data_IF_502565639153
#
_entry.id   IF_502565639153
#
_cell.length_a   1.000
_cell.length_b   1.000
_cell.length_c   1.000
_cell.angle_alpha   90.00
_cell.angle_beta   90.00
_cell.angle_gamma   90.00
#
_symmetry.space_group_name_H-M   'P 1'
#
loop_
_entity.id
_entity.type
_entity.pdbx_description
1 polymer ?
#
# COMPACT_ATOMS: atom_id res chain seq x y z
N UNK A 1 -73.90 -22.11 -38.27
CA UNK A 1 -74.58 -23.07 -37.87
C UNK A 1 -73.87 -23.62 -36.44
N UNK A 2 -74.94 -23.30 -35.42
CA UNK A 2 -75.08 -23.83 -33.74
C UNK A 2 -73.70 -22.85 -32.73
N UNK A 3 -73.75 -21.97 -32.16
CA UNK A 3 -74.50 -22.02 -30.91
C UNK A 3 -73.91 -22.70 -29.62
N UNK A 4 -73.35 -22.60 -28.81
CA UNK A 4 -74.00 -22.55 -27.28
C UNK A 4 -72.75 -22.19 -26.73
N UNK A 5 -72.67 -21.47 -25.89
CA UNK A 5 -73.46 -20.51 -24.56
C UNK A 5 -72.62 -20.91 -23.53
N UNK A 6 -73.00 -19.96 -22.28
CA UNK A 6 -73.11 -20.31 -20.93
C UNK A 6 -71.98 -20.70 -20.12
N UNK A 7 -71.24 -20.01 -18.99
CA UNK A 7 -71.05 -20.95 -18.10
C UNK A 7 -70.23 -19.61 -17.02
N UNK A 8 -70.96 -18.52 -16.58
CA UNK A 8 -70.65 -17.81 -15.21
C UNK A 8 -69.89 -18.31 -14.13
N UNK A 9 -69.56 -18.60 -13.16
CA UNK A 9 -69.23 -18.85 -11.87
C UNK A 9 -68.01 -17.83 -11.33
N UNK A 10 -68.35 -16.73 -10.80
CA UNK A 10 -68.18 -15.61 -9.25
C UNK A 10 -67.28 -16.71 -9.07
N UNK A 11 -65.77 -16.27 -8.45
CA UNK A 11 -65.40 -16.73 -7.52
C UNK A 11 -64.75 -15.67 -6.81
N UNK A 12 -65.24 -15.76 -5.54
CA UNK A 12 -65.18 -14.87 -4.43
C UNK A 12 -64.25 -14.11 -3.76
N UNK A 13 -64.35 -12.63 -3.37
CA UNK A 13 -63.16 -12.04 -2.17
C UNK A 13 -62.55 -13.04 -1.65
N UNK A 14 -61.46 -13.42 -1.55
CA UNK A 14 -59.94 -13.60 -1.01
C UNK A 14 -59.22 -12.44 0.17
N UNK A 15 -59.90 -12.11 0.82
CA UNK A 15 -58.69 -10.72 1.33
C UNK A 15 -57.09 -11.70 1.47
N UNK A 16 -56.43 -10.89 0.99
CA UNK A 16 -54.56 -11.38 1.24
C UNK A 16 -54.14 -10.45 2.15
N UNK A 17 -54.67 -10.65 3.17
CA UNK A 17 -53.54 -10.29 4.89
C UNK A 17 -52.08 -10.43 3.91
N UNK A 18 -51.65 -8.55 3.86
CA UNK A 18 -50.35 -8.28 3.68
C UNK A 18 -49.52 -8.35 4.94
N UNK A 19 -49.09 -9.36 4.98
CA UNK A 19 -48.03 -10.00 5.51
C UNK A 19 -46.44 -9.30 5.21
N UNK A 20 -46.28 -8.16 5.75
CA UNK A 20 -45.18 -7.46 5.76
C UNK A 20 -44.11 -8.08 5.81
N UNK A 21 -43.27 -8.24 4.33
CA UNK A 21 -41.79 -8.89 4.46
C UNK A 21 -41.32 -7.43 4.52
N UNK A 22 -40.70 -7.04 5.82
CA UNK A 22 -39.44 -6.56 6.53
C UNK A 22 -38.27 -6.83 5.20
N UNK A 23 -38.19 -6.29 4.27
CA UNK A 23 -36.48 -6.26 3.39
C UNK A 23 -35.70 -5.45 4.51
N UNK A 24 -34.86 -6.52 5.18
CA UNK A 24 -33.64 -6.20 5.67
C UNK A 24 -32.53 -5.41 5.01
N UNK A 25 -33.01 -4.12 5.15
CA UNK A 25 -31.74 -3.14 4.92
C UNK A 25 -30.77 -3.53 5.13
N UNK A 26 -29.85 -4.42 4.35
CA UNK A 26 -28.84 -4.47 4.36
C UNK A 26 -27.89 -3.03 4.16
N UNK A 27 -27.43 -3.14 5.00
CA UNK A 27 -26.20 -1.70 4.97
C UNK A 27 -24.98 -1.76 3.30
N UNK A 28 -25.96 -1.48 2.69
CA UNK A 28 -24.83 -1.40 1.40
C UNK A 28 -23.88 -0.35 1.19
N UNK A 29 -22.77 -0.01 2.29
CA UNK A 29 -21.84 1.47 2.30
C UNK A 29 -20.84 0.67 3.05
N UNK A 30 -20.53 -0.69 3.75
CA UNK A 30 -19.29 -1.28 4.00
C UNK A 30 -18.28 -2.01 3.28
N UNK A 31 -19.13 -2.57 1.89
CA UNK A 31 -18.21 -2.99 1.21
C UNK A 31 -17.28 -2.34 0.30
N UNK A 32 -17.85 -0.94 -0.21
CA UNK A 32 -16.74 -0.03 -1.11
C UNK A 32 -15.69 0.80 -0.32
N UNK A 33 -15.78 1.03 1.20
CA UNK A 33 -14.87 1.32 1.60
C UNK A 33 -13.66 0.26 1.58
N UNK A 34 -14.15 -0.51 2.47
CA UNK A 34 -12.89 -1.39 2.42
C UNK A 34 -12.29 -1.87 1.12
N UNK A 35 -13.21 -2.09 0.02
CA UNK A 35 -12.33 -2.18 -1.25
C UNK A 35 -11.38 -0.72 -1.58
N UNK A 36 -11.76 -0.06 -1.03
CA UNK A 36 -10.75 1.16 -1.67
C UNK A 36 -9.88 1.27 -0.92
N UNK A 37 -9.99 0.89 0.71
CA UNK A 37 -9.42 0.75 1.60
C UNK A 37 -7.87 -0.13 0.97
N UNK A 38 -8.34 -1.45 0.60
CA UNK A 38 -7.42 -2.48 0.73
C UNK A 38 -6.90 -2.11 -0.82
N UNK A 39 -7.32 -1.39 -2.08
CA UNK A 39 -6.70 -0.54 -2.74
C UNK A 39 -5.76 0.09 -2.86
N UNK A 40 -5.93 0.80 -1.55
CA UNK A 40 -4.58 2.05 -1.06
C UNK A 40 -3.71 1.68 -0.41
N UNK A 41 -3.96 0.86 0.20
CA UNK A 41 -3.20 -0.47 1.41
C UNK A 41 -2.10 -1.33 0.23
N UNK A 42 -2.53 -1.73 -0.65
CA UNK A 42 -1.96 -2.32 -2.16
C UNK A 42 -1.49 -1.22 -2.52
N UNK A 43 -0.97 -0.19 -2.83
CA UNK A 43 -0.48 0.76 -3.81
C UNK A 43 0.95 1.01 -2.30
N UNK A 44 0.56 1.44 -1.39
CA UNK A 44 1.38 1.16 -0.52
C UNK A 44 2.55 -0.08 -0.19
N UNK A 45 2.02 -1.00 -0.06
CA UNK A 45 2.46 -2.34 -0.25
C UNK A 45 3.45 -2.20 -1.26
N UNK A 46 2.88 -2.43 -2.30
CA UNK A 46 4.02 -2.30 -3.91
C UNK A 46 4.90 -1.36 -3.73
N UNK A 47 5.01 0.07 -3.14
CA UNK A 47 5.99 0.82 -2.92
C UNK A 47 6.84 0.46 -1.63
N UNK A 48 6.87 -0.26 -0.63
CA UNK A 48 7.35 -0.82 0.23
C UNK A 48 8.31 -2.00 -0.16
N UNK A 49 7.14 -2.82 -1.28
CA UNK A 49 8.45 -4.16 -1.59
C UNK A 49 9.46 -3.15 -2.75
N UNK A 50 9.40 -2.35 -3.37
CA UNK A 50 10.07 -2.18 -4.27
C UNK A 50 11.30 -1.27 -3.80
N UNK A 51 10.74 -0.36 -3.03
CA UNK A 51 12.13 -0.06 -1.28
C UNK A 51 12.57 -0.80 -1.12
N UNK A 52 12.53 -2.23 -0.58
CA UNK A 52 13.36 -3.02 -0.15
C UNK A 52 14.27 -3.71 -0.67
N UNK A 53 13.34 -3.82 -1.86
CA UNK A 53 14.21 -4.61 -3.17
C UNK A 53 15.38 -3.42 -3.47
N UNK A 54 15.34 -1.91 -4.12
CA UNK A 54 15.90 -1.57 -4.16
C UNK A 54 17.28 -1.25 -3.21
N UNK A 55 16.90 -1.10 -1.95
CA UNK A 55 18.20 -1.36 -1.08
C UNK A 55 18.61 -2.34 -0.94
N UNK A 56 18.43 -3.46 -0.99
CA UNK A 56 18.77 -4.86 -1.03
C UNK A 56 19.98 -4.65 -2.08
N UNK A 57 19.59 -4.32 -3.58
CA UNK A 57 20.47 -3.67 -4.58
C UNK A 57 21.41 -2.84 -4.09
N UNK A 58 21.39 -1.83 -3.36
CA UNK A 58 22.07 -0.78 -2.80
C UNK A 58 23.25 -1.53 -2.31
N UNK A 59 22.93 -1.87 -1.33
CA UNK A 59 23.74 -2.75 -0.21
C UNK A 59 24.78 -4.32 -1.11
N UNK A 60 24.01 -4.85 -1.54
CA UNK A 60 24.85 -6.21 -2.75
C UNK A 60 25.84 -5.42 -3.88
N UNK A 61 26.08 -3.96 -4.22
CA UNK A 61 26.77 -3.56 -4.54
C UNK A 61 27.27 -2.68 -4.05
N UNK A 62 27.53 -1.93 -2.60
CA UNK A 62 28.02 -1.40 -1.70
C UNK A 62 29.38 -2.63 -1.31
N UNK A 63 28.82 -3.37 -1.01
CA UNK A 63 29.15 -4.88 -0.48
C UNK A 63 30.71 -4.82 -1.60
N UNK A 64 30.17 -4.22 -2.96
CA UNK A 64 31.71 -4.80 -3.76
C UNK A 64 32.62 -3.84 -3.86
N UNK A 65 32.19 -2.79 -3.32
CA UNK A 65 32.80 -1.27 -2.89
C UNK A 65 34.00 -1.36 -1.93
N UNK A 66 35.13 -0.52 -1.96
CA UNK A 66 36.14 -0.47 -0.17
C UNK A 66 34.74 0.80 0.75
N UNK A 67 33.23 0.89 0.44
CA UNK A 67 32.16 1.41 1.10
C UNK A 67 32.57 1.19 2.61
N UNK A 68 31.96 1.89 3.50
CA UNK A 68 32.17 1.66 5.02
C UNK A 68 31.15 1.12 5.24
N UNK A 69 31.51 0.09 6.32
CA UNK A 69 30.73 -0.70 7.30
C UNK A 69 29.78 0.08 7.99
N UNK A 70 29.90 1.65 8.23
CA UNK A 70 28.47 2.28 8.57
C UNK A 70 27.88 2.33 8.17
N UNK A 71 28.19 3.14 7.01
CA UNK A 71 26.83 3.45 6.30
C UNK A 71 25.96 1.85 5.56
N UNK A 72 26.68 1.27 5.28
CA UNK A 72 26.09 -0.24 4.79
C UNK A 72 24.98 -0.66 6.34
N UNK A 73 25.70 -0.52 7.37
CA UNK A 73 24.80 -0.92 8.52
C UNK A 73 23.69 0.16 8.51
N UNK A 74 23.69 1.11 7.84
CA UNK A 74 22.12 2.22 7.58
C UNK A 74 21.44 1.93 7.00
N UNK A 75 21.85 1.35 5.50
CA UNK A 75 21.09 0.75 4.45
C UNK A 75 20.09 -0.05 4.86
N UNK A 76 21.27 -1.25 5.70
CA UNK A 76 20.35 -2.70 5.99
C UNK A 76 19.28 -2.09 7.36
N UNK A 77 18.79 -1.15 7.94
CA UNK A 77 18.35 -0.78 9.28
C UNK A 77 16.95 -0.44 8.30
N UNK A 78 17.44 0.50 7.13
CA UNK A 78 16.37 1.05 6.22
C UNK A 78 15.70 0.08 5.42
N UNK A 79 16.39 -0.69 5.03
CA UNK A 79 15.75 -2.02 4.16
C UNK A 79 14.57 -3.24 5.11
N UNK A 80 15.57 -3.49 6.64
CA UNK A 80 14.58 -4.08 7.30
C UNK A 80 13.08 -3.24 8.16
N UNK A 81 13.26 -2.24 8.06
CA UNK A 81 12.13 -1.40 7.90
C UNK A 81 11.16 -1.45 7.09
N UNK A 82 11.48 -1.28 5.72
CA UNK A 82 10.78 -1.76 4.62
C UNK A 82 9.96 -2.97 4.52
N UNK A 83 10.55 -3.93 5.06
CA UNK A 83 10.72 -4.75 5.43
C UNK A 83 9.34 -5.81 6.34
N UNK A 84 9.17 -4.51 7.21
CA UNK A 84 8.39 -5.07 8.59
C UNK A 84 7.35 -3.66 7.93
N UNK A 85 7.58 -2.65 6.96
CA UNK A 85 6.19 -2.08 6.82
C UNK A 85 5.73 -2.24 5.62
N UNK A 86 5.65 -3.82 5.42
CA UNK A 86 5.49 -4.51 3.98
C UNK A 86 4.75 -5.33 4.67
N UNK A 87 5.35 -6.02 5.96
CA UNK A 87 4.69 -7.14 6.37
C UNK A 87 2.98 -6.59 7.48
N UNK A 88 3.45 -5.62 7.83
CA UNK A 88 1.91 -4.78 8.40
C UNK A 88 1.30 -4.20 7.61
N UNK A 89 1.57 -3.71 6.75
CA UNK A 89 0.30 -3.52 5.13
C UNK A 89 -0.33 -5.12 4.79
N UNK A 90 0.60 -6.11 4.24
CA UNK A 90 -0.08 -7.33 4.09
C UNK A 90 -1.14 -7.57 5.06
N UNK A 91 -0.82 -7.58 6.15
CA UNK A 91 -1.93 -8.20 7.95
C UNK A 91 -2.90 -6.86 7.73
N UNK A 92 -2.90 -5.60 7.72
CA UNK A 92 -3.77 -5.05 7.46
C UNK A 92 -4.80 -5.11 6.37
N UNK A 93 -4.42 -5.62 5.15
CA UNK A 93 -5.27 -6.15 3.82
C UNK A 93 -5.41 -7.30 4.38
N UNK A 94 -5.21 -8.36 4.49
CA UNK A 94 -6.30 -9.49 5.08
C UNK A 94 -6.95 -9.16 5.94
N UNK A 95 -6.65 -8.16 7.05
CA UNK A 95 -8.05 -7.84 8.24
C UNK A 95 -9.15 -7.05 7.46
N UNK A 96 -8.93 -6.62 6.69
CA UNK A 96 -10.04 -5.64 5.29
C UNK A 96 -10.31 -6.98 4.39
N UNK A 97 -10.05 -8.05 4.80
CA UNK A 97 -10.40 -9.09 3.72
C UNK A 97 -10.08 -9.43 2.11
N UNK A 98 -9.00 -8.52 1.86
CA UNK A 98 -8.50 -8.21 0.76
C UNK A 98 -7.32 -9.37 0.74
N UNK A 99 -7.27 -9.45 -0.96
CA UNK A 99 -5.52 -10.10 -1.15
C UNK A 99 -4.14 -9.12 -1.04
N UNK A 100 -3.13 -9.29 -0.55
CA UNK A 100 -2.19 -8.66 -0.47
C UNK A 100 -1.35 -9.02 -1.63
N UNK A 101 -0.62 -7.71 -2.39
CA UNK A 101 0.19 -8.17 -3.67
C UNK A 101 1.67 -8.53 -3.67
N UNK A 102 2.17 -9.72 -4.06
CA UNK A 102 3.21 -10.03 -3.64
C UNK A 102 4.60 -9.73 -4.45
N UNK A 103 4.16 -8.38 -5.24
CA UNK A 103 5.63 -8.14 -6.07
C UNK A 103 5.14 -6.10 -6.18
N UNK A 104 6.16 -5.82 -6.64
CA UNK A 104 6.63 -4.11 -6.49
C UNK A 104 5.56 -3.98 -7.61
N UNK A 105 5.19 -4.54 -8.75
CA UNK A 105 4.76 -4.18 -10.25
C UNK A 105 4.95 -3.29 -10.76
N UNK A 106 4.33 -2.04 -10.99
CA UNK A 106 5.05 -1.01 -12.18
C UNK A 106 5.99 -0.11 -11.06
N UNK A 107 5.88 -0.43 -9.77
CA UNK A 107 6.88 0.15 -8.52
C UNK A 107 8.69 0.03 -8.65
N UNK A 108 8.36 -1.50 -9.37
CA UNK A 108 9.79 -2.04 -9.78
C UNK A 108 10.90 -1.37 -10.39
N UNK A 109 10.23 -0.37 -11.68
CA UNK A 109 11.23 0.69 -12.17
C UNK A 109 11.92 1.55 -11.28
N UNK A 110 11.48 1.87 -10.02
CA UNK A 110 12.58 2.29 -9.18
C UNK A 110 13.94 1.05 -8.78
N UNK A 111 13.67 0.44 -9.32
CA UNK A 111 15.12 -0.67 -8.87
C UNK A 111 15.74 -0.85 -10.07
N UNK A 112 15.05 -0.12 -11.41
CA UNK A 112 16.24 0.35 -12.85
C UNK A 112 16.92 1.17 -12.45
N UNK A 113 16.94 2.35 -11.49
CA UNK A 113 17.21 3.73 -11.62
C UNK A 113 18.67 3.83 -11.00
N UNK A 114 18.80 2.64 -10.02
CA UNK A 114 20.09 2.44 -9.44
C UNK A 114 21.05 1.62 -9.88
N UNK A 115 20.53 1.16 -11.24
CA UNK A 115 21.56 0.52 -11.64
C UNK A 115 22.78 1.11 -12.69
N UNK A 116 22.71 2.31 -12.71
CA UNK A 116 23.36 3.54 -13.15
C UNK A 116 24.80 3.81 -12.74
N UNK A 117 24.98 3.40 -11.44
CA UNK A 117 26.11 4.67 -10.84
C UNK A 117 27.07 3.24 -9.84
N UNK A 118 28.45 3.45 -10.07
CA UNK A 118 29.00 2.74 -9.81
C UNK A 118 29.52 2.47 -8.43
N UNK A 119 29.37 3.65 -7.35
CA UNK A 119 29.69 3.88 -6.36
C UNK A 119 28.50 4.21 -5.64
N UNK A 120 27.84 3.15 -4.71
CA UNK A 120 26.74 3.91 -4.33
C UNK A 120 26.56 4.80 -3.26
N UNK A 121 27.46 4.26 -2.38
CA UNK A 121 27.91 5.21 -1.02
C UNK A 121 28.74 6.21 -0.86
N UNK A 122 29.54 6.26 -1.73
CA UNK A 122 30.44 6.92 -2.07
C UNK A 122 30.67 8.44 -2.82
N UNK A 123 28.70 8.62 -3.85
CA UNK A 123 28.45 9.51 -4.91
C UNK A 123 27.41 9.27 -4.06
N UNK A 124 27.63 11.21 -4.11
CA UNK A 124 26.02 11.79 -3.04
C UNK A 124 24.66 12.13 -3.92
N UNK A 125 25.00 11.83 -5.32
CA UNK A 125 24.44 11.45 -5.94
C UNK A 125 22.88 10.19 -6.26
N UNK A 126 23.64 9.25 -5.69
CA UNK A 126 23.13 7.82 -5.67
C UNK A 126 22.22 7.70 -4.55
N UNK A 127 22.90 8.48 -3.43
CA UNK A 127 22.13 8.66 -1.94
C UNK A 127 20.82 9.74 -2.20
N UNK A 128 21.40 10.34 -2.95
CA UNK A 128 20.38 11.44 -3.33
C UNK A 128 18.70 11.04 -4.11
N UNK A 129 19.00 10.35 -5.04
CA UNK A 129 18.05 9.46 -5.42
C UNK A 129 17.58 8.34 -4.54
N UNK A 130 18.06 7.57 -3.44
CA UNK A 130 17.05 6.79 -2.68
C UNK A 130 16.35 8.00 -1.97
N UNK A 131 17.22 9.41 -1.43
CA UNK A 131 16.37 10.07 -0.75
C UNK A 131 14.98 10.49 -1.44
N UNK A 132 14.89 10.56 -2.65
CA UNK A 132 13.97 11.01 -3.66
C UNK A 132 12.96 9.88 -3.51
N UNK A 133 12.88 9.07 -3.60
CA UNK A 133 12.63 7.86 -2.89
C UNK A 133 11.66 7.87 -2.14
N UNK A 134 12.33 8.23 -0.86
CA UNK A 134 12.00 8.18 0.22
C UNK A 134 10.49 9.33 0.95
N UNK A 135 11.17 10.58 -0.12
CA UNK A 135 10.81 11.85 0.05
C UNK A 135 9.05 11.48 -1.18
N UNK A 136 8.89 10.62 -1.86
CA UNK A 136 7.87 10.33 -2.74
C UNK A 136 7.32 9.86 -2.24
N UNK A 137 7.42 8.28 -1.54
CA UNK A 137 6.59 7.75 -0.07
C UNK A 137 6.11 8.34 0.81
N UNK A 138 6.87 8.94 1.01
CA UNK A 138 6.01 10.04 2.30
C UNK A 138 4.64 10.42 2.20
N UNK A 139 4.98 11.21 0.16
CA UNK A 139 3.88 12.11 0.17
C UNK A 139 2.92 11.48 0.24
N UNK A 140 3.32 10.07 -1.09
CA UNK A 140 2.18 9.05 -1.32
C UNK A 140 1.59 8.16 0.14
N UNK A 141 2.33 8.27 1.79
CA UNK A 141 1.57 8.34 2.90
C UNK A 141 0.20 9.60 3.03
N UNK A 142 0.95 10.76 3.51
CA UNK A 142 0.26 11.69 3.52
C UNK A 142 -0.66 12.04 2.38
N UNK A 143 -1.15 11.82 1.43
CA UNK A 143 -2.16 12.09 0.39
C UNK A 143 -3.19 10.95 0.42
N UNK A 144 -2.84 10.05 0.85
CA UNK A 144 -3.75 8.53 1.07
C UNK A 144 -3.97 8.14 1.79
N UNK A 145 -4.01 9.20 2.97
CA UNK A 145 -4.29 8.20 4.24
C UNK A 145 -5.99 9.02 5.00
N UNK A 146 -6.29 9.99 4.13
CA UNK A 146 -7.35 11.00 4.03
C UNK A 146 -8.45 9.94 3.85
N UNK A 147 -8.54 8.48 3.50
CA UNK A 147 -9.31 8.16 2.99
C UNK A 147 -10.19 6.56 3.60
N UNK A 148 -9.02 6.77 4.15
CA UNK A 148 -8.88 5.24 4.94
C UNK A 148 -10.05 5.17 6.16
N UNK A 149 -9.84 3.71 6.37
CA UNK A 149 -10.41 3.24 7.98
C UNK A 149 -9.86 3.92 9.34
N UNK A 150 -10.30 4.08 10.71
CA UNK A 150 -9.45 4.59 11.47
C UNK A 150 -7.87 3.90 11.99
N UNK A 151 -8.48 2.22 11.87
CA UNK A 151 -6.78 1.37 11.92
C UNK A 151 -6.23 1.39 10.88
N UNK A 152 -6.49 1.58 9.80
CA UNK A 152 -5.53 1.87 8.57
C UNK A 152 -4.94 3.49 8.64
N UNK A 153 -5.26 4.06 9.13
CA UNK A 153 -5.19 5.61 8.93
C UNK A 153 -4.42 5.62 10.07
N UNK A 154 -5.00 5.00 11.88
CA UNK A 154 -3.54 4.61 12.75
C UNK A 154 -1.87 4.16 12.44
N UNK A 155 -2.55 2.84 11.16
CA UNK A 155 -1.22 2.40 10.89
C UNK A 155 -0.46 3.59 10.08
N UNK A 156 -0.70 3.93 9.23
CA UNK A 156 0.10 4.81 8.30
C UNK A 156 0.32 5.99 9.27
N UNK A 157 -0.14 6.76 9.73
CA UNK A 157 0.25 7.78 10.51
C UNK A 157 1.29 7.63 11.29
N UNK A 158 1.20 6.74 12.42
CA UNK A 158 2.39 5.96 13.71
C UNK A 158 3.15 5.40 13.60
N UNK A 159 2.96 4.56 12.47
CA UNK A 159 3.89 3.65 12.07
C UNK A 159 4.57 4.03 11.11
N UNK A 160 4.25 4.11 9.65
CA UNK A 160 4.98 4.25 8.37
C UNK A 160 5.15 6.09 8.20
N UNK A 161 4.62 6.94 8.08
CA UNK A 161 5.20 7.97 8.16
C UNK A 161 6.64 8.30 9.40
N UNK A 162 6.33 7.92 10.34
CA UNK A 162 7.58 8.43 11.07
C UNK A 162 8.42 7.58 10.77
N UNK A 163 8.78 6.34 9.98
CA UNK A 163 9.85 5.65 9.40
C UNK A 163 10.13 6.15 8.64
N UNK A 164 9.26 6.74 7.45
CA UNK A 164 10.06 7.29 6.31
C UNK A 164 10.32 8.72 6.44
N UNK A 165 10.16 9.37 7.34
CA UNK A 165 10.42 10.78 7.55
C UNK A 165 11.73 10.29 8.48
N UNK A 166 11.93 9.32 9.28
CA UNK A 166 13.71 9.09 9.79
C UNK A 166 14.32 8.72 8.85
N UNK A 167 13.96 7.31 7.84
CA UNK A 167 14.91 7.06 6.51
C UNK A 167 15.32 8.35 5.50
N UNK A 168 14.60 9.71 5.50
CA UNK A 168 14.92 10.82 4.84
C UNK A 168 15.92 11.17 5.87
N UNK A 169 16.25 11.51 7.01
CA UNK A 169 16.82 11.97 7.90
C UNK A 169 18.01 11.05 7.86
N UNK A 170 18.35 9.81 7.96
CA UNK A 170 19.65 9.07 7.99
C UNK A 170 20.25 9.78 6.45
N UNK A 171 18.98 9.74 5.41
CA UNK A 171 19.75 10.06 4.05
C UNK A 171 20.60 11.20 4.15
N UNK A 172 19.83 11.85 4.44
CA UNK A 172 20.39 13.44 4.88
C UNK A 172 22.18 13.38 5.56
N UNK A 173 21.78 12.80 6.67
CA UNK A 173 23.20 12.64 7.18
C UNK A 173 24.23 11.69 6.14
N UNK A 174 23.96 10.76 5.93
CA UNK A 174 25.09 9.82 4.77
C UNK A 174 25.23 10.86 3.64
N UNK A 175 24.35 11.66 2.96
CA UNK A 175 24.73 13.27 2.09
C UNK A 175 25.76 13.72 2.09
N UNK A 176 25.57 14.35 3.54
CA UNK A 176 26.29 15.22 4.53
C UNK A 176 27.89 14.73 5.12
N UNK A 177 27.81 13.29 5.02
CA UNK A 177 29.46 13.25 5.19
C UNK A 177 29.86 12.81 4.22
N UNK A 178 29.77 12.08 3.08
CA UNK A 178 30.21 12.36 1.63
C UNK A 178 30.67 13.84 1.13
N UNK A 179 29.68 14.88 1.50
CA UNK A 179 29.89 16.02 0.39
C UNK A 179 31.00 16.72 1.27
N UNK A 180 31.33 16.14 2.44
CA UNK A 180 32.52 16.78 3.64
C UNK A 180 33.91 15.80 3.40
N UNK A 181 34.10 14.95 2.48
CA UNK A 181 35.07 14.36 2.54
C UNK A 181 35.90 14.79 1.76
#
# INVERSE_FOLDING_TARGET
MSRNDMGNSEWSSGEFSSSGSSRGEYPMGAGGDSDEACRQLNSFLRGEISAAETYKMAIDKAAKSDDTAASMGLLREIQEEHGRAAQALRDRIRELGGEPSDSSGAWGAWAKFTQGTANLLGDAASLKSLKEGEEHGLKDYEEGADDMDATSMELVTNQLVPAQQRHIMLLDQMINAVGSA
#
